data_IF_837458899630
#
_entry.id   IF_837458899630
#
_cell.length_a   1.000
_cell.length_b   1.000
_cell.length_c   1.000
_cell.angle_alpha   90.00
_cell.angle_beta   90.00
_cell.angle_gamma   90.00
#
_symmetry.space_group_name_H-M   'P 1'
#
loop_
_entity.id
_entity.type
_entity.pdbx_description
1 polymer ?
#
# COMPACT_ATOMS: atom_id res chain seq x y z
N UNK A 1 65.15 61.47 21.92
CA UNK A 1 64.97 60.13 22.24
C UNK A 1 63.02 60.35 21.30
N UNK A 2 62.76 61.00 20.94
CA UNK A 2 61.44 60.92 20.43
C UNK A 2 61.30 60.22 18.83
N UNK A 3 62.69 60.29 18.05
CA UNK A 3 62.95 59.79 16.74
C UNK A 3 63.30 58.35 17.31
N UNK A 4 63.81 58.22 17.96
CA UNK A 4 64.38 56.99 18.13
C UNK A 4 62.70 55.86 18.31
N UNK A 5 61.75 56.53 19.03
CA UNK A 5 60.71 55.60 19.33
C UNK A 5 59.30 55.32 17.81
N UNK A 6 59.96 56.61 17.22
CA UNK A 6 59.00 56.48 15.82
C UNK A 6 59.58 55.75 14.93
N UNK A 7 60.76 55.38 14.91
CA UNK A 7 61.69 54.26 14.46
C UNK A 7 60.75 53.02 15.07
N UNK A 8 61.03 52.49 16.09
CA UNK A 8 60.93 51.79 16.95
C UNK A 8 59.22 51.22 16.14
N UNK A 9 58.10 52.41 16.35
CA UNK A 9 57.25 51.53 15.68
C UNK A 9 56.94 52.12 14.49
N UNK A 10 57.86 52.20 13.67
CA UNK A 10 57.60 51.72 12.16
C UNK A 10 58.06 50.44 12.41
N UNK A 11 59.17 49.83 12.81
CA UNK A 11 59.45 48.57 13.45
C UNK A 11 58.75 47.23 13.64
N UNK A 12 58.11 47.84 13.92
CA UNK A 12 57.21 47.31 15.11
C UNK A 12 55.88 46.82 14.17
N UNK A 13 55.16 47.86 13.30
CA UNK A 13 54.32 47.65 12.54
C UNK A 13 54.88 47.08 11.26
N UNK A 14 55.98 47.45 10.57
CA UNK A 14 56.45 46.74 9.39
C UNK A 14 56.90 44.84 9.78
N UNK A 15 57.21 44.64 10.89
CA UNK A 15 57.20 43.16 11.23
C UNK A 15 55.97 42.55 11.18
N UNK A 16 55.28 43.07 12.14
CA UNK A 16 53.91 42.80 11.88
C UNK A 16 53.07 42.58 11.01
N UNK A 17 53.10 43.33 10.02
CA UNK A 17 52.61 43.39 8.30
C UNK A 17 53.21 42.17 7.91
N UNK A 18 54.65 41.90 7.87
CA UNK A 18 55.00 41.00 7.32
C UNK A 18 55.19 39.45 7.80
N UNK A 19 54.59 39.77 8.84
CA UNK A 19 53.83 38.59 9.91
C UNK A 19 52.55 37.78 9.87
N UNK A 20 52.06 38.87 9.46
CA UNK A 20 50.31 38.44 8.73
C UNK A 20 50.58 38.34 7.51
N UNK A 21 50.93 38.68 6.50
CA UNK A 21 51.38 38.44 5.07
C UNK A 21 51.80 37.10 5.26
N UNK A 22 52.73 36.45 5.87
CA UNK A 22 53.03 34.89 6.21
C UNK A 22 52.50 34.14 6.34
N UNK A 23 51.00 34.03 7.62
CA UNK A 23 50.37 34.00 7.64
C UNK A 23 49.05 33.38 7.03
N UNK A 24 48.73 34.38 6.06
CA UNK A 24 47.92 34.24 5.12
C UNK A 24 48.05 32.75 4.26
N UNK A 25 49.36 32.68 4.32
CA UNK A 25 49.92 32.21 3.45
C UNK A 25 49.48 30.49 3.90
N UNK A 26 49.62 30.45 5.56
CA UNK A 26 49.23 29.03 5.80
C UNK A 26 48.19 28.77 5.75
N UNK A 27 46.90 29.82 5.51
CA UNK A 27 45.17 29.16 5.25
C UNK A 27 45.48 29.12 3.61
N UNK A 28 44.90 27.45 3.36
CA UNK A 28 44.66 27.32 2.24
C UNK A 28 44.21 27.42 1.64
N UNK A 29 43.46 28.77 0.99
CA UNK A 29 42.29 29.31 0.30
C UNK A 29 42.34 28.53 -1.04
N UNK A 30 43.22 27.88 -1.74
CA UNK A 30 43.11 27.19 -2.70
C UNK A 30 42.73 25.33 -2.37
N UNK A 31 42.67 25.15 -1.11
CA UNK A 31 42.04 23.79 -0.62
C UNK A 31 40.59 24.30 -0.14
N UNK A 32 40.28 24.86 0.09
CA UNK A 32 38.80 25.59 0.60
C UNK A 32 38.03 25.51 -1.18
N UNK A 33 38.36 26.09 -1.86
CA UNK A 33 38.04 26.38 -3.34
C UNK A 33 37.88 25.09 -3.87
N UNK A 34 39.33 24.29 -3.29
CA UNK A 34 38.90 22.97 -4.26
C UNK A 34 38.04 21.91 -3.67
N UNK A 35 37.72 22.05 -2.45
CA UNK A 35 36.84 20.89 -2.13
C UNK A 35 35.10 21.88 -2.29
N UNK A 36 35.10 23.01 -1.83
CA UNK A 36 33.84 23.40 -2.97
C UNK A 36 33.46 22.41 -4.25
N UNK A 37 34.61 22.58 -4.80
CA UNK A 37 34.66 22.46 -6.80
C UNK A 37 33.84 20.82 -6.27
N UNK A 38 34.75 20.25 -5.65
CA UNK A 38 34.75 18.60 -5.98
C UNK A 38 33.22 18.38 -5.07
N UNK A 39 32.65 19.24 -4.17
CA UNK A 39 31.73 19.01 -3.51
C UNK A 39 30.62 19.48 -4.61
N UNK A 40 30.54 19.89 -5.89
CA UNK A 40 29.59 20.51 -6.81
C UNK A 40 29.77 19.69 -7.85
N UNK A 41 30.78 18.79 -8.19
CA UNK A 41 30.92 18.24 -9.07
C UNK A 41 30.25 16.61 -8.34
N UNK A 42 30.18 16.71 -7.41
CA UNK A 42 29.54 15.09 -6.89
C UNK A 42 27.58 15.62 -6.39
N UNK A 43 27.55 16.70 -6.37
CA UNK A 43 26.41 16.79 -6.69
C UNK A 43 25.85 16.94 -7.73
N UNK A 44 26.43 17.45 -8.64
CA UNK A 44 26.27 17.10 -10.36
C UNK A 44 25.68 15.67 -10.87
N UNK A 45 27.24 14.81 -10.49
CA UNK A 45 26.90 13.38 -10.73
C UNK A 45 26.08 12.82 -9.90
N UNK A 46 25.45 12.43 -8.59
CA UNK A 46 24.38 12.46 -8.10
C UNK A 46 22.90 12.64 -9.02
N UNK A 47 23.13 14.18 -9.41
CA UNK A 47 21.80 14.43 -9.85
C UNK A 47 21.61 14.00 -11.84
N UNK A 48 22.48 13.14 -12.06
CA UNK A 48 22.68 12.67 -13.01
C UNK A 48 22.39 11.14 -13.75
N UNK A 49 22.65 10.36 -12.57
CA UNK A 49 22.45 8.74 -12.13
C UNK A 49 20.67 8.72 -12.22
N UNK A 50 20.91 7.70 -13.22
CA UNK A 50 19.54 7.26 -13.60
C UNK A 50 18.95 6.51 -12.48
N UNK A 51 19.84 5.87 -11.90
CA UNK A 51 19.00 4.64 -10.60
C UNK A 51 18.68 5.53 -9.34
N UNK A 52 18.40 7.18 -9.46
CA UNK A 52 17.66 8.37 -8.28
C UNK A 52 16.65 9.02 -9.70
N UNK A 53 16.08 8.24 -10.66
CA UNK A 53 14.84 8.10 -11.12
C UNK A 53 13.97 7.98 -10.86
N UNK A 54 12.90 8.75 -10.74
CA UNK A 54 11.45 8.17 -10.24
C UNK A 54 10.56 7.85 -11.53
N UNK A 55 10.56 6.89 -11.95
CA UNK A 55 9.12 6.89 -13.02
C UNK A 55 7.56 7.05 -12.79
N UNK A 56 7.62 7.01 -11.32
CA UNK A 56 6.22 7.60 -10.87
C UNK A 56 5.95 9.34 -10.83
N UNK A 57 7.04 9.77 -10.32
CA UNK A 57 6.94 11.44 -10.66
C UNK A 57 7.85 11.78 -12.03
N UNK A 58 8.20 11.25 -12.72
CA UNK A 58 8.42 11.88 -13.98
C UNK A 58 9.97 12.60 -13.67
N UNK A 59 10.61 12.45 -12.63
CA UNK A 59 11.61 13.57 -12.54
C UNK A 59 12.88 12.55 -11.60
N UNK A 60 14.15 12.84 -12.08
CA UNK A 60 15.04 13.06 -11.48
C UNK A 60 15.85 13.24 -9.74
N UNK A 61 16.73 12.78 -9.27
CA UNK A 61 17.14 13.23 -7.87
C UNK A 61 17.74 14.84 -8.05
N UNK A 62 17.29 15.16 -7.10
CA UNK A 62 17.82 16.90 -6.80
C UNK A 62 18.33 16.97 -5.53
N UNK A 63 19.80 17.68 -5.76
CA UNK A 63 20.76 18.03 -4.22
C UNK A 63 19.75 19.51 -4.21
N UNK A 64 19.83 19.63 -2.77
CA UNK A 64 19.58 21.07 -2.43
C UNK A 64 21.04 21.37 -1.69
N UNK A 65 22.01 21.01 -1.03
CA UNK A 65 22.86 21.32 -0.48
C UNK A 65 24.02 20.02 -0.79
N UNK A 66 25.00 20.71 -1.16
CA UNK A 66 26.59 20.09 -1.50
C UNK A 66 27.29 19.06 -0.11
N UNK A 67 26.57 20.23 1.29
CA UNK A 67 27.55 19.87 2.24
C UNK A 67 27.27 18.75 3.00
N UNK A 68 25.91 18.36 2.63
CA UNK A 68 25.33 17.01 3.37
C UNK A 68 25.90 15.79 2.72
N UNK A 69 26.51 16.20 1.66
CA UNK A 69 27.16 14.82 0.65
C UNK A 69 28.57 13.72 1.07
N UNK A 70 29.13 14.74 2.77
CA UNK A 70 30.15 14.60 3.22
C UNK A 70 29.38 13.87 4.64
N UNK A 71 28.09 14.33 4.85
CA UNK A 71 27.80 13.69 6.39
C UNK A 71 26.99 12.43 5.51
N UNK A 72 26.33 12.23 4.43
CA UNK A 72 25.81 11.05 4.28
C UNK A 72 26.58 9.37 4.49
N UNK A 73 27.90 9.74 4.14
CA UNK A 73 28.94 8.80 4.24
C UNK A 73 29.00 8.48 5.58
N UNK A 74 29.01 8.93 6.71
CA UNK A 74 28.95 9.03 8.43
C UNK A 74 27.98 8.52 9.04
N UNK A 75 27.14 8.32 8.19
CA UNK A 75 25.37 8.09 9.04
C UNK A 75 25.54 6.36 9.36
N UNK A 76 25.24 6.13 10.90
CA UNK A 76 25.27 5.04 11.75
C UNK A 76 23.98 4.75 11.34
N UNK A 77 22.85 5.48 11.48
CA UNK A 77 21.77 4.69 11.92
C UNK A 77 20.85 5.84 10.70
N UNK A 78 19.50 4.55 10.58
CA UNK A 78 18.38 5.67 9.82
C UNK A 78 17.01 5.26 10.48
N UNK A 79 16.63 6.52 10.68
CA UNK A 79 14.91 6.48 11.21
C UNK A 79 14.25 6.49 9.78
N UNK A 80 13.44 5.85 9.64
CA UNK A 80 12.31 5.81 8.81
C UNK A 80 11.26 5.33 9.24
N UNK A 81 10.00 5.91 8.38
CA UNK A 81 8.60 5.81 8.78
C UNK A 81 8.40 4.27 7.77
N UNK A 82 7.38 3.51 8.05
CA UNK A 82 7.51 2.40 7.22
C UNK A 82 5.99 2.71 5.68
N UNK A 83 5.22 3.12 6.32
CA UNK A 83 4.18 3.20 5.18
C UNK A 83 3.75 5.24 4.78
N UNK A 84 4.00 4.85 3.11
CA UNK A 84 3.68 6.06 2.44
C UNK A 84 5.19 6.45 2.13
N UNK A 85 6.30 5.80 3.14
CA UNK A 85 7.72 6.33 2.86
C UNK A 85 8.35 4.90 1.80
N UNK A 86 8.48 3.63 3.07
CA UNK A 86 9.30 2.61 2.79
C UNK A 86 8.21 1.53 1.52
N UNK A 87 6.83 2.19 1.45
CA UNK A 87 5.63 1.62 1.17
C UNK A 87 5.33 2.42 0.13
N UNK A 88 4.27 2.20 -0.93
CA UNK A 88 3.08 3.08 -1.55
C UNK A 88 2.07 3.63 -0.95
N UNK A 89 2.14 2.86 0.08
CA UNK A 89 0.45 3.12 0.85
C UNK A 89 -0.86 2.43 0.10
N UNK A 90 -0.31 1.45 -0.53
CA UNK A 90 -1.24 1.10 -1.64
C UNK A 90 -1.61 -0.69 -1.43
N UNK A 91 -2.67 -1.31 -0.99
CA UNK A 91 -2.89 -2.35 -1.10
C UNK A 91 -3.54 -2.90 -2.16
N UNK A 92 -3.39 -4.14 -2.77
CA UNK A 92 -3.49 -4.68 -3.81
C UNK A 92 -4.15 -6.29 -3.02
N UNK A 93 -5.46 -6.49 -3.96
CA UNK A 93 -5.95 -7.80 -3.49
C UNK A 93 -5.86 -9.10 -4.14
N UNK A 94 -5.14 -10.11 -3.67
CA UNK A 94 -4.57 -11.15 -4.48
C UNK A 94 -4.90 -12.78 -4.05
N UNK A 95 -5.12 -12.76 -2.94
CA UNK A 95 -5.61 -14.13 -2.44
C UNK A 95 -6.79 -14.08 -1.19
N UNK A 96 -7.52 -15.26 -1.72
CA UNK A 96 -8.62 -15.54 -0.40
C UNK A 96 -9.00 -16.74 -0.30
N UNK A 97 -8.96 -17.44 1.12
CA UNK A 97 -9.10 -18.36 1.41
C UNK A 97 -10.87 -18.62 2.08
N UNK A 98 -11.79 -19.06 1.79
CA UNK A 98 -13.00 -19.50 1.64
C UNK A 98 -13.40 -21.19 2.07
N UNK A 99 -13.83 -21.47 3.11
CA UNK A 99 -14.31 -22.54 3.60
C UNK A 99 -13.20 -24.08 3.24
N UNK A 100 -11.93 -23.52 3.63
CA UNK A 100 -10.36 -24.40 3.32
C UNK A 100 -10.56 -24.50 1.90
N UNK A 101 -10.92 -23.62 0.73
CA UNK A 101 -10.55 -23.38 -0.20
C UNK A 101 -9.68 -22.13 -0.81
N UNK A 102 -8.36 -22.03 -0.69
CA UNK A 102 -8.04 -21.26 -1.69
C UNK A 102 -7.74 -20.86 -3.02
N UNK A 103 -8.42 -19.67 -3.50
CA UNK A 103 -8.49 -18.78 -4.53
C UNK A 103 -7.60 -17.82 -4.58
N UNK A 104 -7.02 -17.20 -6.01
CA UNK A 104 -5.74 -16.52 -6.69
C UNK A 104 -5.41 -17.18 -7.18
N UNK A 105 -3.99 -16.36 -8.36
CA UNK A 105 -3.43 -16.88 -9.37
C UNK A 105 -2.43 -17.86 -8.65
N UNK A 106 -2.77 -18.88 -8.46
CA UNK A 106 -1.82 -20.38 -7.92
C UNK A 106 -0.83 -21.11 -8.50
N UNK A 107 -0.22 -19.85 -8.61
CA UNK A 107 1.30 -20.85 -9.77
C UNK A 107 2.44 -21.23 -8.83
N UNK A 108 2.59 -22.32 -9.00
CA UNK A 108 3.94 -22.72 -8.34
C UNK A 108 5.21 -22.36 -8.32
N UNK A 109 4.98 -21.32 -9.63
CA UNK A 109 6.13 -20.44 -9.96
C UNK A 109 6.67 -19.66 -8.88
N UNK A 110 5.78 -19.01 -8.34
CA UNK A 110 5.04 -17.95 -7.32
C UNK A 110 6.56 -17.63 -6.22
N UNK A 111 7.00 -18.98 -5.73
CA UNK A 111 7.63 -19.33 -4.52
C UNK A 111 8.67 -20.17 -4.88
N UNK A 112 9.95 -20.02 -4.04
CA UNK A 112 10.90 -21.08 -4.51
C UNK A 112 10.93 -21.99 -3.00
N UNK A 113 10.05 -21.34 -2.31
CA UNK A 113 9.47 -22.47 -0.76
C UNK A 113 9.04 -23.51 -0.79
N UNK A 114 9.11 -25.08 -0.76
CA UNK A 114 8.82 -25.95 -1.09
C UNK A 114 7.48 -26.07 -0.62
N UNK A 115 6.86 -25.74 1.16
CA UNK A 115 5.90 -25.49 1.84
C UNK A 115 4.84 -24.91 0.57
N UNK A 116 4.69 -23.80 0.02
CA UNK A 116 3.83 -22.84 -1.15
C UNK A 116 3.52 -24.21 -1.96
N UNK A 117 4.85 -24.89 -2.92
CA UNK A 117 4.48 -25.91 -3.90
C UNK A 117 3.73 -26.79 -3.27
N UNK A 118 4.08 -27.65 -2.28
CA UNK A 118 2.63 -28.64 -1.53
C UNK A 118 1.66 -28.30 -0.88
N UNK A 119 1.22 -26.71 -1.03
CA UNK A 119 -0.19 -25.92 -0.58
C UNK A 119 -0.77 -26.03 -1.48
N UNK A 120 -0.55 -25.12 -2.91
CA UNK A 120 -0.53 -25.33 -4.22
C UNK A 120 -1.23 -26.75 -4.79
N UNK A 121 -0.14 -27.67 -4.64
CA UNK A 121 -0.68 -29.14 -5.57
C UNK A 121 -1.92 -29.71 -4.15
N UNK A 122 -1.85 -29.32 -2.86
CA UNK A 122 -3.34 -29.52 -1.98
C UNK A 122 -4.38 -28.96 -2.57
N UNK A 123 -4.43 -27.65 -2.77
CA UNK A 123 -5.64 -26.64 -3.29
C UNK A 123 -6.36 -27.36 -4.76
N UNK A 124 -5.47 -27.66 -5.82
CA UNK A 124 -5.84 -28.12 -7.18
C UNK A 124 -6.52 -29.33 -6.44
N UNK A 125 -6.12 -30.37 -5.55
CA UNK A 125 -6.84 -31.77 -5.12
C UNK A 125 -8.40 -30.83 -4.79
N UNK A 126 -8.10 -30.09 -3.68
CA UNK A 126 -9.75 -29.40 -3.21
C UNK A 126 -10.79 -29.41 -4.03
N UNK A 127 -9.99 -28.16 -5.12
CA UNK A 127 -10.68 -27.54 -5.76
C UNK A 127 -11.43 -28.29 -7.23
N UNK A 128 -10.32 -29.76 -7.61
CA UNK A 128 -11.30 -30.91 -8.33
C UNK A 128 -12.45 -31.13 -8.10
N UNK A 129 -12.18 -31.73 -6.52
CA UNK A 129 -13.61 -32.42 -5.70
C UNK A 129 -14.60 -31.36 -5.88
N UNK A 130 -14.18 -30.10 -5.50
CA UNK A 130 -15.28 -28.98 -5.02
C UNK A 130 -16.09 -29.14 -7.10
N UNK A 131 -15.58 -28.89 -8.08
CA UNK A 131 -15.87 -28.85 -9.21
C UNK A 131 -16.47 -29.54 -9.46
N UNK A 132 -16.13 -31.23 -9.64
CA UNK A 132 -16.94 -32.51 -9.50
C UNK A 132 -18.45 -32.67 -9.15
N UNK A 133 -18.67 -31.65 -7.95
CA UNK A 133 -19.65 -31.57 -7.00
C UNK A 133 -20.55 -30.90 -7.11
N UNK A 134 -20.07 -29.34 -7.92
CA UNK A 134 -20.78 -28.59 -8.80
C UNK A 134 -21.29 -28.62 -9.90
N UNK A 135 -20.77 -29.68 -11.05
CA UNK A 135 -21.09 -30.08 -12.29
C UNK A 135 -22.52 -31.20 -11.66
N UNK A 136 -22.24 -32.07 -10.93
CA UNK A 136 -23.71 -33.18 -10.48
C UNK A 136 -24.89 -32.19 -9.91
N UNK A 137 -24.46 -31.04 -9.63
CA UNK A 137 -25.59 -30.37 -9.20
C UNK A 137 -26.42 -29.38 -10.33
N UNK A 138 -25.58 -29.22 -10.92
CA UNK A 138 -26.16 -28.15 -12.49
C UNK A 138 -26.44 -28.96 -13.42
N UNK A 139 -27.27 -29.12 -13.71
CA UNK A 139 -27.54 -29.73 -15.42
C UNK A 139 -27.89 -28.52 -16.55
N UNK A 140 -27.97 -27.52 -16.29
CA UNK A 140 -28.20 -26.57 -16.94
C UNK A 140 -26.97 -25.66 -17.42
N UNK A 141 -26.96 -24.98 -18.58
CA UNK A 141 -26.51 -24.26 -19.09
C UNK A 141 -25.83 -23.66 -18.62
N UNK A 142 -25.00 -22.96 -17.95
CA UNK A 142 -24.52 -21.40 -17.16
C UNK A 142 -23.72 -20.63 -18.59
N UNK A 143 -24.45 -19.57 -18.51
CA UNK A 143 -24.03 -18.51 -18.73
C UNK A 143 -22.98 -18.02 -18.02
N UNK A 144 -21.20 -17.91 -19.26
CA UNK A 144 -20.58 -17.33 -18.68
C UNK A 144 -20.87 -15.36 -18.31
N UNK A 145 -21.44 -15.50 -17.12
CA UNK A 145 -21.04 -13.70 -17.14
C UNK A 145 -19.71 -13.13 -17.90
N UNK A 146 -19.98 -11.62 -18.72
CA UNK A 146 -18.76 -11.34 -19.62
C UNK A 146 -18.38 -10.41 -18.24
N UNK A 147 -16.87 -10.87 -18.69
CA UNK A 147 -16.22 -9.69 -17.28
C UNK A 147 -16.49 -8.39 -17.66
N UNK A 148 -17.13 -7.72 -16.63
CA UNK A 148 -16.98 -6.18 -16.74
C UNK A 148 -15.57 -5.67 -16.96
N UNK A 149 -15.56 -4.28 -17.73
CA UNK A 149 -14.48 -3.99 -18.40
C UNK A 149 -13.86 -3.19 -17.28
N UNK A 150 -12.49 -3.57 -17.03
CA UNK A 150 -11.87 -2.95 -15.80
C UNK A 150 -11.34 -1.78 -15.63
N UNK A 151 -12.01 -1.02 -14.82
CA UNK A 151 -11.92 0.22 -14.54
C UNK A 151 -10.14 0.50 -13.95
N UNK A 152 -9.40 1.66 -14.25
CA UNK A 152 -8.44 2.13 -14.04
C UNK A 152 -8.09 2.10 -12.31
N UNK A 153 -8.89 2.38 -11.39
CA UNK A 153 -9.20 2.19 -10.12
C UNK A 153 -9.37 0.59 -9.82
N UNK A 154 -9.87 -0.18 -10.41
CA UNK A 154 -9.58 -1.71 -9.98
C UNK A 154 -8.65 -2.17 -10.64
N UNK A 155 -7.55 -2.15 -11.27
CA UNK A 155 -6.60 -2.58 -11.74
C UNK A 155 -5.53 -2.02 -10.38
N UNK A 156 -5.48 -0.75 -10.22
CA UNK A 156 -4.89 -0.38 -9.03
C UNK A 156 -5.13 -0.97 -7.52
N UNK A 157 -6.18 -1.65 -7.55
CA UNK A 157 -6.43 -2.68 -5.93
C UNK A 157 -6.90 -3.82 -5.81
N UNK A 158 -7.11 -4.53 -7.49
CA UNK A 158 -7.08 -6.27 -7.81
C UNK A 158 -5.99 -6.55 -8.42
N UNK A 159 -5.23 -7.62 -7.93
CA UNK A 159 -4.52 -8.41 -8.84
C UNK A 159 -4.68 -9.81 -8.52
N UNK A 160 -6.25 -10.48 -8.88
CA UNK A 160 -6.98 -11.27 -8.86
C UNK A 160 -6.99 -12.05 -10.52
N UNK A 161 -7.02 -12.97 -10.64
CA UNK A 161 -7.09 -14.23 -11.56
C UNK A 161 -7.56 -15.32 -11.46
N UNK A 162 -8.55 -15.58 -11.42
CA UNK A 162 -8.97 -16.66 -10.74
C UNK A 162 -10.46 -17.21 -11.23
N UNK A 163 -10.77 -18.12 -12.21
CA UNK A 163 -12.21 -18.23 -13.23
C UNK A 163 -12.54 -19.38 -12.10
N UNK A 164 -11.48 -20.09 -11.82
CA UNK A 164 -12.59 -21.14 -10.70
C UNK A 164 -13.71 -20.07 -9.41
N UNK A 165 -12.95 -19.47 -8.75
CA UNK A 165 -13.71 -18.16 -8.10
C UNK A 165 -14.86 -17.33 -8.72
N UNK A 166 -15.12 -16.94 -9.92
CA UNK A 166 -16.05 -16.56 -10.89
C UNK A 166 -17.22 -17.86 -10.64
N UNK A 167 -16.62 -18.57 -11.43
CA UNK A 167 -18.04 -20.05 -11.36
C UNK A 167 -18.23 -20.54 -10.21
N UNK A 168 -17.60 -20.25 -9.26
CA UNK A 168 -18.48 -20.79 -7.89
C UNK A 168 -18.91 -20.02 -7.28
N UNK A 169 -19.35 -18.53 -7.96
CA UNK A 169 -19.95 -17.44 -7.34
C UNK A 169 -21.13 -17.55 -8.49
N UNK A 170 -20.89 -17.69 -9.79
CA UNK A 170 -22.30 -18.06 -10.73
C UNK A 170 -23.28 -19.31 -10.37
N UNK A 171 -22.48 -20.04 -9.58
CA UNK A 171 -22.73 -21.26 -9.07
C UNK A 171 -23.60 -21.30 -7.86
N UNK A 172 -24.08 -19.77 -6.99
CA UNK A 172 -24.44 -19.46 -6.17
C UNK A 172 -23.92 -20.30 -4.83
N UNK A 173 -22.61 -20.72 -4.85
CA UNK A 173 -21.77 -21.62 -3.84
C UNK A 173 -22.00 -20.37 -2.41
N UNK A 174 -23.17 -21.14 -1.40
CA UNK A 174 -22.85 -20.19 -0.27
C UNK A 174 -22.26 -18.91 0.08
N UNK A 175 -20.87 -19.93 0.56
CA UNK A 175 -19.92 -19.50 0.96
C UNK A 175 -18.83 -18.37 1.05
N UNK A 176 -18.95 -18.76 -0.77
CA UNK A 176 -18.51 -17.34 -1.27
C UNK A 176 -19.29 -16.38 -1.87
N UNK A 177 -20.97 -16.46 -1.70
CA UNK A 177 -21.71 -15.60 -1.56
C UNK A 177 -22.08 -14.42 -0.22
N UNK A 178 -21.73 -15.33 1.05
CA UNK A 178 -21.92 -14.82 1.91
C UNK A 178 -20.74 -14.09 2.19
N UNK A 179 -19.23 -14.72 1.79
CA UNK A 179 -18.03 -13.73 1.62
C UNK A 179 -18.27 -12.33 0.77
N UNK A 180 -18.49 -12.42 -0.61
CA UNK A 180 -18.43 -11.34 -1.27
C UNK A 180 -19.84 -10.29 -0.32
N UNK A 181 -21.05 -10.73 0.30
CA UNK A 181 -21.58 -9.86 1.27
C UNK A 181 -20.80 -9.39 2.54
N UNK A 182 -20.01 -10.01 2.84
CA UNK A 182 -19.56 -9.90 3.99
C UNK A 182 -18.31 -8.64 3.71
N UNK A 183 -17.84 -8.78 2.26
CA UNK A 183 -17.00 -7.78 2.43
C UNK A 183 -17.74 -6.49 2.11
N UNK A 184 -18.72 -6.70 1.09
CA UNK A 184 -19.82 -5.66 1.45
C UNK A 184 -20.45 -4.87 2.27
N UNK A 185 -20.60 -5.64 3.17
CA UNK A 185 -21.64 -4.70 4.52
C UNK A 185 -20.32 -4.28 5.43
N UNK A 186 -19.39 -4.78 5.86
CA UNK A 186 -18.44 -5.05 6.87
C UNK A 186 -17.64 -3.71 6.25
N UNK A 187 -17.77 -2.66 6.29
CA UNK A 187 -16.58 -1.69 5.86
C UNK A 187 -17.03 -0.29 6.78
N UNK A 188 -16.16 0.54 6.27
CA UNK A 188 -16.40 2.20 6.83
C UNK A 188 -16.54 3.13 5.54
N UNK A 189 -16.38 2.55 4.56
CA UNK A 189 -15.96 3.25 2.99
C UNK A 189 -17.16 4.09 3.07
N UNK A 190 -17.09 4.68 1.62
CA UNK A 190 -18.46 5.66 1.86
C UNK A 190 -18.07 5.72 -0.30
N UNK A 191 -19.39 5.80 -0.69
CA UNK A 191 -19.11 6.01 -1.95
C UNK A 191 -19.55 7.60 -2.31
N UNK A 192 -18.55 7.65 -3.26
CA UNK A 192 -18.71 9.73 -3.90
C UNK A 192 -17.98 9.77 -5.23
N UNK A 193 -19.53 10.46 -6.07
CA UNK A 193 -19.09 10.13 -7.67
C UNK A 193 -18.46 8.38 -8.22
N UNK A 194 -19.33 7.32 -7.87
CA UNK A 194 -19.41 6.25 -8.58
C UNK A 194 -17.73 5.80 -8.31
N UNK A 195 -17.40 6.41 -7.02
CA UNK A 195 -16.20 6.17 -6.55
C UNK A 195 -16.03 5.33 -5.06
N UNK A 196 -15.04 4.22 -4.47
CA UNK A 196 -15.09 4.57 -3.11
C UNK A 196 -13.82 5.29 -2.30
N UNK A 197 -14.50 6.05 -1.16
CA UNK A 197 -13.59 6.87 -0.47
C UNK A 197 -13.75 6.53 0.96
N UNK A 198 -12.31 5.99 1.56
CA UNK A 198 -12.39 5.47 2.87
C UNK A 198 -10.33 5.58 3.44
N UNK A 199 -10.67 5.81 4.65
CA UNK A 199 -9.33 5.71 5.47
C UNK A 199 -7.99 4.72 5.56
N UNK A 200 -9.26 3.64 5.34
CA UNK A 200 -7.91 1.91 4.95
C UNK A 200 -8.06 1.71 3.54
N UNK A 201 -7.04 1.64 3.47
CA UNK A 201 -6.60 1.10 2.03
C UNK A 201 -6.65 -0.56 1.62
N UNK A 202 -7.03 -1.49 2.95
CA UNK A 202 -7.51 -2.57 3.12
C UNK A 202 -9.15 -2.80 2.91
N UNK A 203 -9.73 -1.97 3.34
CA UNK A 203 -11.27 -2.15 2.70
C UNK A 203 -11.50 -1.92 1.21
N UNK A 204 -10.57 -0.84 0.80
CA UNK A 204 -10.69 -0.31 -0.39
C UNK A 204 -10.57 -1.82 -1.01
N UNK A 205 -8.81 -2.23 -0.67
CA UNK A 205 -8.67 -3.46 -1.84
C UNK A 205 -9.96 -4.35 -1.94
N UNK A 206 -10.46 -4.49 -0.53
CA UNK A 206 -12.04 -6.06 -0.52
C UNK A 206 -12.70 -5.35 -1.12
N UNK A 207 -13.27 -4.11 -1.35
CA UNK A 207 -14.36 -3.68 -2.05
C UNK A 207 -14.45 -3.65 -3.18
N UNK A 208 -13.22 -3.12 -3.77
CA UNK A 208 -13.01 -3.26 -4.87
C UNK A 208 -12.53 -4.38 -5.66
N UNK A 209 -12.54 -5.57 -5.15
CA UNK A 209 -12.41 -7.17 -5.27
C UNK A 209 -14.03 -7.77 -5.30
N UNK A 210 -14.89 -7.11 -4.57
CA UNK A 210 -16.13 -7.47 -4.57
C UNK A 210 -16.68 -7.21 -5.84
N UNK A 211 -16.23 -5.72 -5.81
CA UNK A 211 -16.81 -5.03 -7.42
C UNK A 211 -16.28 -5.76 -8.57
N UNK A 212 -15.00 -6.51 -8.86
CA UNK A 212 -14.51 -7.19 -9.44
C UNK A 212 -15.65 -8.07 -9.94
N UNK A 213 -16.00 -8.98 -9.02
CA UNK A 213 -17.28 -10.27 -8.95
C UNK A 213 -18.73 -9.76 -8.80
N UNK A 214 -19.42 -8.36 -9.94
CA UNK A 214 -20.43 -8.01 -9.85
C UNK A 214 -20.99 -7.74 -8.54
N UNK A 215 -20.31 -7.60 -7.44
CA UNK A 215 -20.91 -7.36 -6.24
C UNK A 215 -20.78 -6.28 -5.79
N UNK A 216 -21.33 -4.89 -6.21
CA UNK A 216 -20.58 -3.41 -5.96
C UNK A 216 -21.61 -2.50 -4.85
N UNK A 217 -20.94 -1.87 -3.80
CA UNK A 217 -21.71 -0.90 -2.86
C UNK A 217 -21.87 0.42 -3.89
N UNK A 218 -23.39 0.38 -3.76
CA UNK A 218 -24.12 1.38 -4.43
C UNK A 218 -24.16 2.91 -3.56
N UNK A 219 -23.97 4.07 -4.19
CA UNK A 219 -23.91 5.31 -3.21
C UNK A 219 -25.65 5.18 -2.05
N UNK A 220 -24.86 5.59 -1.12
CA UNK A 220 -26.28 6.00 0.09
C UNK A 220 -26.93 7.38 0.13
N UNK A 221 -28.09 7.28 0.07
CA UNK A 221 -28.64 8.63 0.75
C UNK A 221 -28.85 8.33 1.99
N UNK A 222 -29.52 7.75 2.69
CA UNK A 222 -29.57 7.43 4.44
C UNK A 222 -28.59 6.66 5.08
N UNK A 223 -28.17 7.17 6.30
CA UNK A 223 -26.85 6.98 7.03
C UNK A 223 -26.78 5.58 7.87
N UNK A 224 -28.22 4.79 7.64
CA UNK A 224 -28.55 3.51 8.48
C UNK A 224 -28.89 2.54 7.20
N UNK A 225 -28.55 2.75 5.85
CA UNK A 225 -28.90 1.57 5.36
C UNK A 225 -27.85 1.57 3.76
N UNK A 226 -27.12 0.22 3.77
CA UNK A 226 -26.11 0.31 2.80
C UNK A 226 -27.30 -0.17 1.37
N UNK A 227 -27.06 0.08 0.53
CA UNK A 227 -27.50 -0.46 -0.90
C UNK A 227 -26.23 -1.41 -1.75
N UNK A 228 -26.54 -2.28 -1.89
CA UNK A 228 -25.69 -3.65 -2.71
C UNK A 228 -26.15 -3.50 -3.82
N UNK A 229 -25.62 -3.96 -5.01
CA UNK A 229 -25.66 -4.78 -6.22
C UNK A 229 -25.53 -6.01 -6.34
N UNK A 230 -25.96 -7.47 -6.30
CA UNK A 230 -25.28 -8.31 -6.10
C UNK A 230 -25.95 -9.04 -7.76
N UNK A 231 -24.85 -8.81 -8.58
CA UNK A 231 -25.10 -9.27 -10.05
C UNK A 231 -26.30 -8.63 -10.67
N UNK A 232 -26.10 -7.21 -10.15
CA UNK A 232 -27.32 -6.49 -11.03
C UNK A 232 -28.76 -6.77 -10.25
N UNK A 233 -28.75 -7.12 -9.24
CA UNK A 233 -30.33 -7.16 -8.15
C UNK A 233 -29.48 -6.55 -6.87
N UNK A 234 -30.37 -5.19 -7.08
CA UNK A 234 -30.84 -4.19 -5.62
C UNK A 234 -31.05 -5.09 -4.31
N UNK A 235 -30.09 -5.16 -3.43
CA UNK A 235 -30.49 -5.17 -1.66
C UNK A 235 -30.26 -4.47 -1.26
N UNK A 236 -31.11 -3.98 -0.21
CA UNK A 236 -30.89 -2.90 1.31
C UNK A 236 -31.17 -4.07 2.47
N UNK A 237 -30.08 -3.00 3.17
CA UNK A 237 -29.30 -3.65 4.49
C UNK A 237 -29.16 -2.54 5.15
N UNK A 238 -30.20 -3.03 6.19
CA UNK A 238 -30.28 -1.88 7.44
C UNK A 238 -28.87 -2.09 8.48
N UNK A 239 -28.08 -1.17 8.71
CA UNK A 239 -27.04 -1.22 9.49
C UNK A 239 -27.91 -0.62 10.91
N UNK A 240 -27.64 -1.59 11.87
CA UNK A 240 -28.03 -1.43 13.54
C UNK A 240 -27.44 -0.55 14.50
N UNK A 241 -26.39 -0.77 14.25
CA UNK A 241 -24.75 -0.57 14.98
C UNK A 241 -23.47 -0.81 14.37
N UNK A 242 -22.94 -0.08 14.30
CA UNK A 242 -21.41 0.20 13.86
C UNK A 242 -20.81 -0.14 15.03
N UNK A 243 -19.32 -0.54 15.43
CA UNK A 243 -18.80 -0.91 16.43
C UNK A 243 -17.35 -1.11 15.33
N UNK A 244 -16.50 0.54 15.13
CA UNK A 244 -15.37 0.82 14.81
C UNK A 244 -13.99 -0.01 15.18
N UNK A 245 -13.23 -0.38 14.39
CA UNK A 245 -11.88 -0.24 14.18
C UNK A 245 -11.25 0.05 15.65
N UNK A 246 -10.95 -0.51 16.55
CA UNK A 246 -9.41 0.09 17.50
C UNK A 246 -8.63 -1.02 17.56
N UNK A 247 -7.52 -0.46 18.00
CA UNK A 247 -6.30 -0.94 18.20
C UNK A 247 -6.17 -1.99 19.63
N UNK A 248 -6.80 -1.63 20.40
CA UNK A 248 -7.10 -2.67 21.84
C UNK A 248 -7.72 -3.39 21.11
N UNK A 249 -8.78 -3.62 20.65
CA UNK A 249 -9.92 -4.89 20.17
C UNK A 249 -9.50 -5.48 18.86
N UNK A 250 -8.11 -4.98 18.28
CA UNK A 250 -8.42 -5.25 16.71
C UNK A 250 -9.21 -5.97 16.11
N UNK A 251 -10.39 -5.30 16.08
CA UNK A 251 -11.45 -5.53 14.87
C UNK A 251 -12.63 -4.82 14.93
N UNK A 252 -13.14 -4.96 14.06
CA UNK A 252 -14.48 -3.73 13.49
C UNK A 252 -16.03 -5.03 13.30
N UNK A 253 -16.87 -4.44 13.98
CA UNK A 253 -17.85 -5.50 14.29
C UNK A 253 -19.29 -4.16 13.21
N UNK A 254 -20.52 -4.71 12.45
CA UNK A 254 -20.82 -4.70 12.23
C UNK A 254 -22.70 -5.64 12.35
N UNK A 255 -23.48 -4.86 12.99
CA UNK A 255 -24.70 -5.08 13.52
C UNK A 255 -25.77 -4.68 12.49
N UNK A 256 -26.68 -5.90 11.73
CA UNK A 256 -27.33 -5.06 11.03
C UNK A 256 -28.74 -6.54 10.42
N UNK A 257 -29.39 -5.78 9.66
CA UNK A 257 -30.80 -6.47 9.34
C UNK A 257 -30.63 -6.62 7.94
N UNK A 258 -31.16 -7.98 7.12
CA UNK A 258 -31.17 -8.51 6.07
C UNK A 258 -32.83 -7.87 5.59
N UNK A 259 -33.18 -7.46 3.91
CA UNK A 259 -34.32 -7.36 4.00
C UNK A 259 -35.84 -8.51 4.29
N UNK A 260 -34.98 -9.30 4.85
CA UNK A 260 -36.05 -10.08 5.22
C UNK A 260 -36.56 -10.38 6.89
N UNK A 261 -36.21 -9.15 7.24
CA UNK A 261 -36.10 -8.96 8.76
C UNK A 261 -35.68 -10.06 9.86
N UNK A 262 -34.52 -10.46 8.92
CA UNK A 262 -33.21 -11.26 9.73
C UNK A 262 -32.00 -10.51 9.87
N UNK A 263 -31.60 -10.92 11.55
CA UNK A 263 -30.46 -9.64 12.30
C UNK A 263 -29.23 -10.58 11.60
N UNK A 264 -28.19 -10.11 11.80
CA UNK A 264 -26.69 -10.47 11.40
C UNK A 264 -25.75 -9.56 12.13
N UNK A 265 -25.11 -10.81 12.80
CA UNK A 265 -23.37 -9.69 13.27
C UNK A 265 -22.43 -10.13 12.48
N UNK A 266 -21.52 -9.32 12.02
CA UNK A 266 -20.54 -9.00 10.67
C UNK A 266 -19.29 -8.55 11.78
N UNK A 267 -17.95 -9.68 11.35
CA UNK A 267 -17.07 -9.07 12.60
C UNK A 267 -15.65 -9.26 11.59
N UNK A 268 -14.52 -8.41 11.78
CA UNK A 268 -13.50 -8.49 10.87
C UNK A 268 -12.02 -8.13 11.89
N UNK A 269 -11.07 -8.51 11.92
CA UNK A 269 -10.12 -8.50 12.35
C UNK A 269 -9.07 -8.71 12.71
N UNK A 270 -7.98 -8.96 13.35
CA UNK A 270 -6.89 -9.39 13.31
C UNK A 270 -6.66 -11.05 13.30
N UNK A 271 -6.08 -12.10 13.24
CA UNK A 271 -6.41 -13.18 12.97
C UNK A 271 -6.63 -13.69 14.69
N UNK A 272 -5.18 -13.44 15.48
CA UNK A 272 -5.22 -13.76 16.83
C UNK A 272 -6.23 -13.15 17.84
N UNK A 273 -7.38 -12.03 17.19
CA UNK A 273 -8.43 -12.13 18.01
C UNK A 273 -9.73 -12.85 17.78
N UNK A 274 -9.49 -13.07 15.88
CA UNK A 274 -10.81 -13.92 15.51
C UNK A 274 -10.53 -14.96 15.71
N UNK A 275 -9.74 -15.88 16.10
CA UNK A 275 -9.55 -17.50 15.87
C UNK A 275 -9.60 -17.96 17.73
N UNK A 276 -9.71 -16.67 18.68
CA UNK A 276 -9.46 -16.90 20.14
C UNK A 276 -11.01 -16.71 20.15
N UNK A 277 -12.58 -16.25 19.09
CA UNK A 277 -14.15 -15.94 19.17
C UNK A 277 -14.62 -17.20 18.29
N UNK A 278 -14.05 -18.07 17.70
CA UNK A 278 -14.81 -18.95 17.15
C UNK A 278 -14.40 -20.45 17.68
#
# INVERSE_FOLDING_TARGET
TFGLIADLSNEIIIRTGNNFLMFTNLIPISLMVTVEVIRFVQASDLTRRPEFYSEVLDRGFRVSSSNLIDELGMISYIFTDKTGTLTCNKMVFKFILVDEVLYGDLKPELSENSSWKDLVEQQIIIRSRLQSKIEKTNSEEIKVNEKCSMSESLKKHVDFNDEFFSNTVSNNLPANIDTLRFLTLCHEIKVLNNEYIGSSQDELALLYFAKSQNWELLPNEQNNILRISENGKISEFQILSTIEFNSDRKRMTVLGQDPYDKHWVLIKGADSVIYENI
#
